data_IF_146820932056
#
_entry.id   IF_146820932056
#
_cell.length_a   1.000
_cell.length_b   1.000
_cell.length_c   1.000
_cell.angle_alpha   90.00
_cell.angle_beta   90.00
_cell.angle_gamma   90.00
#
_symmetry.space_group_name_H-M   'P 1'
#
loop_
_entity.id
_entity.type
_entity.pdbx_description
1 polymer ?
#
# COMPACT_ATOMS: atom_id res chain seq x y z
N UNK A 1 -19.62 7.65 -4.94
CA UNK A 1 -18.57 7.56 -3.67
C UNK A 1 -17.35 8.42 -4.08
N UNK A 2 -17.00 9.75 -3.00
CA UNK A 2 -15.50 9.93 -3.31
C UNK A 2 -13.97 9.72 -2.25
N UNK A 3 -13.85 8.65 -3.26
CA UNK A 3 -12.44 7.43 -2.96
C UNK A 3 -11.65 8.25 -3.61
N UNK A 4 -10.25 7.96 -3.28
CA UNK A 4 -9.06 8.04 -4.51
C UNK A 4 -8.81 7.36 -5.15
N UNK A 5 -8.34 6.07 -3.98
CA UNK A 5 -7.86 4.52 -4.78
C UNK A 5 -8.59 3.38 -3.29
N UNK A 6 -8.59 2.32 -3.92
CA UNK A 6 -8.87 1.25 -3.37
C UNK A 6 -7.74 0.32 -3.11
N UNK A 7 -7.78 -0.37 -2.11
CA UNK A 7 -6.06 -1.44 -1.60
C UNK A 7 -6.96 -2.81 -1.37
N UNK A 8 -5.59 -3.06 -1.73
CA UNK A 8 -6.09 -5.05 -1.47
C UNK A 8 -4.85 -5.52 -0.67
N UNK A 9 -4.80 -6.80 0.06
CA UNK A 9 -4.05 -7.50 0.60
C UNK A 9 -4.19 -8.81 -0.01
N UNK A 10 -3.18 -9.27 -0.14
CA UNK A 10 -2.93 -11.09 -0.11
C UNK A 10 -1.76 -11.48 0.37
N UNK A 11 -2.23 -12.70 1.59
CA UNK A 11 -1.10 -13.22 1.56
C UNK A 11 -0.29 -14.43 0.66
N UNK A 12 0.66 -14.30 0.83
CA UNK A 12 1.70 -14.94 -0.84
C UNK A 12 2.09 -16.11 0.18
N UNK A 13 2.47 -17.07 -0.54
CA UNK A 13 1.84 -17.38 -2.06
C UNK A 13 0.37 -17.34 -2.30
N UNK A 14 0.25 -16.57 -3.21
CA UNK A 14 -1.52 -16.63 -3.87
C UNK A 14 -1.76 -16.38 -4.73
N UNK A 15 -0.97 -17.03 -5.94
CA UNK A 15 -0.94 -16.22 -7.61
C UNK A 15 -2.31 -16.31 -8.08
N UNK A 16 -3.50 -17.19 -7.73
CA UNK A 16 -4.76 -16.57 -7.99
C UNK A 16 -5.16 -15.84 -7.60
N UNK A 17 -5.20 -14.96 -6.36
CA UNK A 17 -5.66 -13.78 -6.20
C UNK A 17 -3.95 -12.66 -6.67
N UNK A 18 -3.40 -12.89 -6.94
CA UNK A 18 -2.89 -11.99 -7.11
C UNK A 18 -2.80 -11.58 -8.92
N UNK A 19 -2.74 -13.03 -9.37
CA UNK A 19 -3.51 -12.56 -10.88
C UNK A 19 -5.15 -11.97 -11.13
N UNK A 20 -5.84 -11.89 -10.56
CA UNK A 20 -7.01 -11.45 -10.03
C UNK A 20 -7.08 -9.95 -9.54
N UNK A 21 -6.25 -9.36 -8.64
CA UNK A 21 -6.23 -8.10 -8.26
C UNK A 21 -5.06 -7.24 -9.98
N UNK A 22 -4.08 -7.91 -10.57
CA UNK A 22 -3.59 -7.48 -11.48
C UNK A 22 -4.62 -7.41 -12.59
N UNK A 23 -5.52 -8.58 -13.44
CA UNK A 23 -6.95 -8.28 -14.04
C UNK A 23 -7.71 -7.41 -14.34
N UNK A 24 -7.71 -6.58 -12.73
CA UNK A 24 -8.75 -5.48 -12.00
C UNK A 24 -8.45 -4.55 -11.99
N UNK A 25 -6.86 -4.02 -12.83
CA UNK A 25 -5.81 -3.45 -12.37
C UNK A 25 -5.27 -2.58 -11.27
N UNK A 26 -5.47 -3.15 -10.59
CA UNK A 26 -4.56 -2.88 -9.09
C UNK A 26 -2.57 -3.10 -9.75
N UNK A 27 -2.31 -2.27 -8.95
CA UNK A 27 -0.94 -2.84 -9.32
C UNK A 27 -0.05 -3.13 -7.75
N UNK A 28 1.05 -3.83 -7.66
CA UNK A 28 1.72 -4.03 -6.54
C UNK A 28 2.38 -2.59 -5.76
N UNK A 29 2.07 -2.67 -4.36
CA UNK A 29 3.02 -1.04 -4.14
C UNK A 29 3.77 -1.55 -2.80
N UNK A 30 3.74 -3.09 -2.58
CA UNK A 30 5.24 -3.78 -1.89
C UNK A 30 4.65 -4.99 -1.17
N UNK A 31 5.20 -5.62 -0.33
CA UNK A 31 5.51 -7.13 0.35
C UNK A 31 5.75 -6.38 1.63
N UNK A 32 5.07 -6.36 2.75
CA UNK A 32 5.47 -6.50 4.38
C UNK A 32 6.06 -8.32 4.43
N UNK A 33 7.36 -8.43 4.77
CA UNK A 33 7.75 -9.85 4.88
C UNK A 33 7.44 -10.35 6.30
N UNK A 34 6.73 -11.62 6.38
CA UNK A 34 6.88 -12.39 7.93
C UNK A 34 5.85 -11.32 8.21
N UNK A 35 5.10 -10.60 7.75
CA UNK A 35 3.67 -9.82 8.29
C UNK A 35 3.10 -10.82 9.47
N UNK A 36 2.62 -11.96 9.24
CA UNK A 36 2.08 -12.82 10.31
C UNK A 36 1.99 -14.23 10.35
N UNK A 37 2.27 -14.86 11.52
CA UNK A 37 2.71 -16.69 11.95
C UNK A 37 1.33 -17.29 12.50
N UNK A 38 1.31 -18.30 11.62
CA UNK A 38 -0.19 -19.02 11.10
C UNK A 38 0.38 -19.99 10.85
N UNK A 39 -0.73 -21.65 11.69
CA UNK A 39 -0.30 -22.38 10.87
C UNK A 39 1.18 -23.26 10.50
N UNK A 40 1.62 -23.10 11.74
CA UNK A 40 3.26 -22.89 11.67
C UNK A 40 4.48 -22.67 10.99
N UNK A 41 3.95 -21.60 10.60
CA UNK A 41 4.99 -20.82 9.51
C UNK A 41 4.45 -19.11 9.44
N UNK A 42 5.88 -18.40 9.01
CA UNK A 42 5.34 -17.30 8.95
C UNK A 42 5.16 -16.98 7.23
N UNK A 43 4.18 -15.80 7.42
CA UNK A 43 3.84 -15.68 5.94
C UNK A 43 3.83 -13.91 5.71
N UNK A 44 4.41 -13.95 4.29
CA UNK A 44 3.90 -12.51 3.65
C UNK A 44 2.63 -12.13 3.42
N UNK A 45 2.81 -10.47 3.74
CA UNK A 45 1.36 -9.90 2.79
C UNK A 45 1.76 -9.06 1.89
N UNK A 46 1.35 -9.41 0.38
CA UNK A 46 1.71 -8.40 -0.86
C UNK A 46 0.14 -6.84 -0.53
N UNK A 47 0.59 -5.92 -0.53
CA UNK A 47 -0.66 -5.15 -0.81
C UNK A 47 -0.35 -4.65 -2.06
N UNK A 48 -1.84 -4.25 -3.00
CA UNK A 48 -2.09 -3.99 -3.99
C UNK A 48 -2.57 -2.01 -4.27
N UNK A 49 -2.68 -1.53 -4.75
CA UNK A 49 -3.37 -0.55 -5.25
C UNK A 49 -3.93 -0.49 -6.73
N UNK A 50 -5.23 0.38 -6.38
CA UNK A 50 -5.84 0.89 -7.71
C UNK A 50 -6.03 2.52 -7.76
N UNK A 51 -6.06 3.58 -8.66
CA UNK A 51 -6.21 4.41 -8.74
C UNK A 51 -7.97 4.87 -9.01
N UNK A 52 -8.69 5.28 -8.34
CA UNK A 52 -10.02 5.34 -8.45
C UNK A 52 -10.54 6.79 -8.89
N UNK A 53 -9.74 7.86 -8.93
CA UNK A 53 -9.74 9.06 -9.35
C UNK A 53 -7.54 9.37 -10.15
N UNK A 54 -8.25 10.43 -10.60
CA UNK A 54 -6.77 11.29 -10.81
C UNK A 54 -5.93 11.86 -9.24
N UNK A 55 -4.78 11.77 -9.55
CA UNK A 55 -3.89 12.66 -8.39
C UNK A 55 -3.80 13.93 -9.09
N UNK A 56 -4.91 14.60 -8.22
CA UNK A 56 -5.36 16.09 -8.52
C UNK A 56 -4.75 16.95 -7.20
N UNK A 57 -4.67 15.90 -6.25
CA UNK A 57 -3.53 16.81 -5.17
C UNK A 57 -1.89 16.42 -5.22
N UNK A 58 -1.09 17.59 -5.47
CA UNK A 58 0.59 17.90 -5.43
C UNK A 58 0.79 17.06 -3.96
N UNK A 59 1.42 16.04 -3.94
CA UNK A 59 2.03 15.97 -2.76
C UNK A 59 3.13 17.08 -2.12
N UNK A 60 2.05 17.09 -0.72
CA UNK A 60 2.57 17.98 -0.05
C UNK A 60 4.12 17.70 0.47
N UNK A 61 4.93 19.03 0.00
CA UNK A 61 6.42 18.37 0.94
C UNK A 61 6.58 17.95 2.34
N UNK A 62 7.38 17.00 2.40
CA UNK A 62 7.25 16.22 3.59
C UNK A 62 8.68 16.99 4.05
N UNK A 63 7.95 18.29 5.71
CA UNK A 63 8.60 18.96 5.76
C UNK A 63 9.73 17.85 6.95
N UNK A 64 10.77 18.54 6.81
CA UNK A 64 11.91 17.69 7.55
C UNK A 64 11.88 17.85 8.89
N UNK A 65 11.87 17.18 9.98
CA UNK A 65 12.21 17.09 11.50
C UNK A 65 12.83 18.56 12.09
N UNK A 66 14.12 18.69 11.00
CA UNK A 66 14.39 19.79 11.62
C UNK A 66 13.83 21.67 11.12
N UNK A 67 12.92 21.06 9.91
CA UNK A 67 12.31 22.52 9.76
C UNK A 67 10.59 22.61 10.92
N UNK A 68 10.43 21.52 10.73
CA UNK A 68 8.89 21.77 11.88
C UNK A 68 9.70 22.04 13.60
N UNK A 69 11.09 21.70 13.61
CA UNK A 69 11.08 21.93 14.99
C UNK A 69 11.75 23.86 15.15
N UNK A 70 12.19 24.27 13.97
CA UNK A 70 12.75 25.51 13.92
C UNK A 70 11.11 26.63 14.02
N UNK A 71 10.20 25.93 14.00
CA UNK A 71 8.24 26.64 14.21
C UNK A 71 8.27 26.87 15.79
N UNK A 72 8.67 26.49 16.07
CA UNK A 72 8.05 26.14 17.84
C UNK A 72 9.90 26.48 18.73
N UNK A 73 10.28 27.13 18.53
CA UNK A 73 11.17 28.44 18.96
C UNK A 73 10.90 29.81 18.20
#
# INVERSE_FOLDING_TARGET
>A
QNYHAAFAGATLPNDASVRLHAELGFESVGIVRQAGWKMGRWWDVEYFRKALAPADRPARPIETVEAALARLE
#
